data_IF_495366325358
#
_entry.id   IF_495366325358
#
_cell.length_a   1.000
_cell.length_b   1.000
_cell.length_c   1.000
_cell.angle_alpha   90.00
_cell.angle_beta   90.00
_cell.angle_gamma   90.00
#
_symmetry.space_group_name_H-M   'P 1'
#
loop_
_entity.id
_entity.type
_entity.pdbx_description
1 polymer ?
#
# COMPACT_ATOMS: atom_id res chain seq x y z
N UNK A 1 10.95 -0.76 -29.18
CA UNK A 1 9.90 -1.49 -28.82
C UNK A 1 9.70 -2.32 -27.67
N UNK A 2 10.74 -2.21 -27.27
CA UNK A 2 11.29 -3.08 -25.65
C UNK A 2 10.80 -3.14 -24.85
N UNK A 3 10.85 -1.69 -24.35
CA UNK A 3 10.71 -0.41 -23.53
C UNK A 3 8.69 -0.19 -23.32
N UNK A 4 8.24 -0.09 -24.15
CA UNK A 4 6.89 -0.17 -23.91
C UNK A 4 5.52 -1.02 -23.59
N UNK A 5 6.58 -2.34 -23.94
CA UNK A 5 6.07 -3.99 -23.24
C UNK A 5 5.79 -3.86 -22.25
N UNK A 6 6.97 -3.97 -21.62
CA UNK A 6 7.76 -3.61 -20.07
C UNK A 6 6.63 -2.64 -19.33
N UNK A 7 6.72 -2.21 -19.67
CA UNK A 7 5.44 -0.65 -18.76
C UNK A 7 4.44 -1.07 -19.39
N UNK A 8 3.62 -1.86 -20.08
CA UNK A 8 2.47 -1.98 -19.92
C UNK A 8 2.19 -3.66 -19.35
N UNK A 9 3.12 -4.33 -19.41
CA UNK A 9 2.93 -5.52 -18.30
C UNK A 9 2.96 -5.23 -16.92
N UNK A 10 3.68 -3.60 -16.79
CA UNK A 10 4.00 -3.32 -15.33
C UNK A 10 2.53 -2.50 -14.88
N UNK A 11 2.08 -1.55 -15.76
CA UNK A 11 0.72 -1.26 -15.18
C UNK A 11 -0.21 -2.36 -15.40
N UNK A 12 -0.42 -3.03 -15.94
CA UNK A 12 -1.91 -4.20 -15.66
C UNK A 12 -1.24 -5.02 -14.18
N UNK A 13 -0.15 -5.66 -13.95
CA UNK A 13 0.49 -5.67 -12.55
C UNK A 13 0.47 -4.84 -11.42
N UNK A 14 0.13 -3.65 -11.20
CA UNK A 14 -0.25 -2.57 -10.72
C UNK A 14 -1.46 -2.09 -10.86
N UNK A 15 -2.44 -2.15 -11.58
CA UNK A 15 -3.92 -2.81 -11.66
C UNK A 15 -4.38 -3.43 -10.54
N UNK A 16 -3.91 -4.91 -11.07
CA UNK A 16 -4.71 -5.74 -10.51
C UNK A 16 -4.37 -6.01 -8.64
N UNK A 17 -3.03 -5.45 -8.54
CA UNK A 17 -2.62 -5.52 -7.70
C UNK A 17 -3.53 -4.20 -6.59
N UNK A 18 -3.52 -3.31 -7.56
CA UNK A 18 -4.23 -1.96 -6.40
C UNK A 18 -6.12 -2.35 -6.39
N UNK A 19 -6.61 -2.49 -6.98
CA UNK A 19 -7.94 -3.32 -7.11
C UNK A 19 -7.63 -4.45 -6.36
N UNK A 20 -6.90 -5.39 -5.84
CA UNK A 20 -7.35 -6.43 -4.69
C UNK A 20 -7.09 -5.29 -3.47
N UNK A 21 -5.82 -4.51 -3.24
CA UNK A 21 -5.84 -3.79 -1.87
C UNK A 21 -7.05 -2.70 -1.60
N UNK A 22 -8.02 -2.24 -2.32
CA UNK A 22 -8.93 -1.45 -2.65
C UNK A 22 -10.08 -2.37 -2.10
N UNK A 23 -10.46 -3.39 -2.47
CA UNK A 23 -11.43 -4.30 -1.81
C UNK A 23 -11.05 -5.05 -0.64
N UNK A 24 -9.89 -5.41 -0.07
CA UNK A 24 -8.99 -5.86 1.33
C UNK A 24 -9.88 -4.47 2.11
N UNK A 25 -9.60 -3.16 1.88
CA UNK A 25 -10.08 -2.18 2.63
C UNK A 25 -11.26 -2.03 3.14
N UNK A 26 -12.23 -1.88 1.51
CA UNK A 26 -13.81 -2.11 1.44
C UNK A 26 -14.23 -2.77 2.62
N UNK A 27 -13.62 -4.42 2.91
CA UNK A 27 -14.27 -5.04 3.38
C UNK A 27 -14.06 -4.89 4.83
N UNK A 28 -12.72 -4.05 5.27
CA UNK A 28 -12.54 -3.82 6.47
C UNK A 28 -13.00 -2.77 6.99
N UNK A 29 -13.21 -1.66 6.14
CA UNK A 29 -14.19 -0.54 6.71
C UNK A 29 -15.26 -0.67 7.22
N UNK A 30 -15.95 -1.63 6.35
CA UNK A 30 -17.55 -2.53 5.85
C UNK A 30 -18.09 -3.06 7.67
N UNK A 31 -16.59 -3.59 7.85
CA UNK A 31 -16.65 -4.50 9.70
C UNK A 31 -16.59 -2.82 10.37
N UNK A 32 -16.86 -2.02 10.02
CA UNK A 32 -16.64 -1.17 11.35
C UNK A 32 -15.78 -0.61 12.42
N UNK A 33 -16.19 -0.61 13.68
CA UNK A 33 -15.03 -0.45 14.56
C UNK A 33 -14.04 0.17 14.88
N UNK A 34 -13.37 -0.10 15.96
CA UNK A 34 -11.73 0.70 16.46
C UNK A 34 -10.82 -0.22 15.43
N UNK A 35 -11.12 -0.81 14.94
CA UNK A 35 -10.25 -1.84 13.82
C UNK A 35 -10.49 -1.31 12.13
N UNK A 36 -11.74 -0.78 12.18
CA UNK A 36 -11.96 -0.08 10.87
C UNK A 36 -11.18 1.69 10.78
N UNK A 37 -11.08 1.92 12.16
CA UNK A 37 -10.78 3.36 11.93
C UNK A 37 -9.37 3.34 12.24
N UNK A 38 -8.67 2.66 12.52
CA UNK A 38 -7.54 2.55 12.62
C UNK A 38 -7.12 2.24 11.28
N UNK A 39 -7.83 1.59 9.84
CA UNK A 39 -7.18 1.38 8.90
C UNK A 39 -7.91 2.37 8.01
N UNK A 40 -8.33 3.54 8.56
CA UNK A 40 -8.80 4.53 7.73
C UNK A 40 -7.90 5.39 7.87
N UNK A 41 -7.49 5.57 9.09
CA UNK A 41 -6.42 6.23 9.77
C UNK A 41 -5.10 6.34 8.86
N UNK A 42 -4.52 4.95 8.64
CA UNK A 42 -3.57 4.54 8.21
C UNK A 42 -3.31 4.50 6.71
N UNK A 43 -4.76 4.59 6.25
CA UNK A 43 -5.09 4.69 4.74
C UNK A 43 -4.31 6.38 4.16
N UNK A 44 -5.05 7.22 5.21
CA UNK A 44 -4.59 8.83 5.25
C UNK A 44 -3.20 8.86 5.06
N UNK A 45 -2.39 8.55 6.61
CA UNK A 45 -0.95 8.60 6.32
C UNK A 45 -0.29 7.94 5.23
N UNK A 46 -0.86 6.71 4.70
CA UNK A 46 -0.20 6.54 3.64
C UNK A 46 -0.32 6.87 2.27
N UNK A 47 -1.46 7.87 2.36
CA UNK A 47 -2.11 8.50 0.93
C UNK A 47 -0.73 9.83 0.86
N UNK A 48 -0.78 10.61 2.09
CA UNK A 48 0.19 11.65 2.57
C UNK A 48 2.04 11.74 2.76
N UNK A 49 1.93 10.36 3.10
CA UNK A 49 3.71 9.82 2.97
C UNK A 49 4.12 9.40 1.24
N UNK A 50 2.97 9.12 0.57
CA UNK A 50 2.97 9.35 -1.08
C UNK A 50 2.86 10.46 -1.43
N UNK A 51 2.22 11.29 -0.89
CA UNK A 51 2.59 13.00 -1.80
C UNK A 51 3.15 13.29 -1.33
N UNK A 52 3.80 13.54 -0.51
CA UNK A 52 5.19 14.15 0.44
C UNK A 52 6.43 13.52 -0.90
N UNK A 53 6.46 11.84 -0.67
CA UNK A 53 7.61 11.33 -1.56
C UNK A 53 7.42 11.65 -3.19
N UNK A 54 6.33 11.58 -3.54
CA UNK A 54 6.41 11.97 -4.88
C UNK A 54 6.62 13.51 -5.13
N UNK A 55 6.07 14.17 -4.39
CA UNK A 55 6.21 15.52 -4.32
C UNK A 55 7.76 16.22 -4.12
N UNK A 56 8.34 15.53 -3.06
CA UNK A 56 9.69 15.43 -2.74
C UNK A 56 10.93 15.06 -3.90
N UNK A 57 10.61 13.68 -4.99
CA UNK A 57 10.82 13.69 -5.83
C UNK A 57 10.92 13.90 -7.31
N UNK A 58 10.02 14.92 -7.75
CA UNK A 58 9.51 15.89 -8.59
C UNK A 58 10.28 17.09 -8.18
N UNK A 59 10.23 17.70 -6.95
CA UNK A 59 11.17 18.99 -6.71
C UNK A 59 12.52 18.55 -6.81
N UNK A 60 12.98 17.26 -7.08
CA UNK A 60 14.28 16.88 -6.97
C UNK A 60 15.16 16.31 -8.44
N UNK A 61 14.03 16.80 -9.48
CA UNK A 61 13.94 16.39 -10.76
C UNK A 61 13.82 15.05 -11.00
N UNK A 62 12.85 14.28 -10.56
CA UNK A 62 13.30 12.52 -10.44
C UNK A 62 12.15 12.56 -11.80
N UNK A 63 12.47 11.61 -12.70
CA UNK A 63 12.10 11.07 -13.74
C UNK A 63 10.60 10.68 -13.61
N UNK A 64 9.89 10.40 -14.39
CA UNK A 64 8.29 10.02 -13.94
C UNK A 64 8.51 8.51 -13.93
N UNK A 65 9.76 8.02 -14.71
CA UNK A 65 10.28 6.33 -14.66
C UNK A 65 10.12 5.66 -12.94
N UNK A 66 11.22 7.14 -12.49
CA UNK A 66 11.75 6.41 -10.97
C UNK A 66 10.37 6.55 -9.81
N UNK A 67 9.49 7.35 -10.71
CA UNK A 67 8.60 8.08 -9.43
C UNK A 67 7.57 6.37 -9.58
N UNK A 68 7.22 5.96 -10.70
CA UNK A 68 6.21 4.82 -11.09
C UNK A 68 7.02 3.43 -10.11
N UNK A 69 8.45 3.05 -10.52
CA UNK A 69 9.26 1.80 -10.02
C UNK A 69 9.46 2.03 -8.49
N UNK A 70 8.89 3.45 -7.84
CA UNK A 70 8.97 3.05 -6.26
C UNK A 70 7.61 3.42 -5.64
N UNK A 71 6.56 3.63 -6.83
CA UNK A 71 4.87 3.79 -6.41
C UNK A 71 4.54 1.92 -6.16
N UNK A 72 5.46 1.13 -7.44
CA UNK A 72 5.09 -0.17 -7.33
C UNK A 72 5.54 -1.42 -6.32
N UNK A 73 6.95 -0.97 -5.72
CA UNK A 73 7.52 -0.99 -4.49
C UNK A 73 6.90 -1.14 -2.85
N UNK A 74 6.32 0.13 -2.97
CA UNK A 74 5.40 0.20 -2.00
C UNK A 74 4.28 -0.28 -2.02
N UNK A 75 3.40 -0.15 -3.31
CA UNK A 75 2.28 -1.41 -3.49
C UNK A 75 2.68 -2.81 -3.04
N UNK A 76 3.99 -3.06 -3.82
CA UNK A 76 4.14 -4.62 -3.56
C UNK A 76 4.73 -4.88 -1.84
N UNK A 77 4.82 -4.29 -1.22
CA UNK A 77 5.31 -4.47 0.15
C UNK A 77 3.74 -3.74 0.93
N UNK A 78 2.74 -3.46 0.84
CA UNK A 78 1.74 -3.59 1.93
C UNK A 78 0.90 -5.02 0.68
N UNK A 79 0.89 -5.59 -0.30
CA UNK A 79 0.65 -6.78 -0.52
C UNK A 79 1.08 -7.45 0.50
N UNK A 80 2.59 -7.72 0.63
CA UNK A 80 3.04 -8.47 1.61
C UNK A 80 2.31 -8.76 3.25
N UNK A 81 2.39 -7.67 3.27
CA UNK A 81 2.07 -6.89 4.99
C UNK A 81 0.24 -7.67 4.97
N UNK A 82 -0.61 -6.90 3.51
CA UNK A 82 -1.65 -7.48 4.36
C UNK A 82 -2.01 -9.16 3.71
N UNK A 83 -1.27 -9.92 3.18
CA UNK A 83 -0.87 -11.14 3.19
C UNK A 83 -0.73 -12.21 4.26
N UNK A 84 -0.02 -11.32 5.16
CA UNK A 84 0.59 -11.66 6.33
C UNK A 84 -0.45 -12.22 7.28
N UNK A 85 -0.85 -13.20 8.20
CA UNK A 85 -1.72 -13.03 9.45
C UNK A 85 -1.22 -11.94 10.62
N UNK A 86 -2.27 -11.11 11.00
CA UNK A 86 -1.17 -10.25 12.13
C UNK A 86 -1.18 -11.48 13.68
N UNK A 87 -0.20 -11.78 13.93
CA UNK A 87 0.20 -12.37 15.38
C UNK A 87 -0.51 -11.88 16.14
N UNK A 88 -1.30 -13.14 16.68
CA UNK A 88 -2.28 -12.48 17.25
C UNK A 88 -1.47 -12.60 18.90
N UNK A 89 -1.01 -11.60 19.46
CA UNK A 89 0.06 -11.64 20.73
C UNK A 89 -0.79 -11.98 21.49
N UNK A 90 -0.57 -13.40 22.25
CA UNK A 90 -1.58 -13.71 23.19
C UNK A 90 -0.75 -13.02 24.49
N UNK A 91 -1.79 -11.94 24.97
CA UNK A 91 -1.39 -11.25 26.19
C UNK A 91 -1.17 -12.39 27.34
N UNK A 92 -0.18 -12.58 27.62
CA UNK A 92 0.41 -13.48 28.95
C UNK A 92 -0.30 -12.79 30.23
N UNK A 93 -1.13 -13.68 30.51
CA UNK A 93 -2.29 -13.39 31.94
C UNK A 93 -0.75 -13.80 33.02
N UNK A 94 0.04 -12.55 33.38
CA UNK A 94 0.77 -12.35 35.02
C UNK A 94 0.08 -12.55 36.13
N UNK A 95 -0.33 -13.61 36.66
CA UNK A 95 -0.70 -13.99 37.74
C UNK A 95 0.48 -13.94 38.56
N UNK A 96 1.17 -13.31 39.51
CA UNK A 96 1.43 -13.47 40.73
C UNK A 96 1.24 -11.78 41.19
#
# INVERSE_FOLDING_TARGET
MRRSSAMFHSLMMLAIEANQVVGLRTMKLMRGGKRAQREAELMVREKIDAALDATARLMAGASGDAIVRRYRRRVAANAKRLKKPVPIRKRSRRHR
#
